data_IF_031406552805
#
_entry.id   IF_031406552805
#
_cell.length_a   1.000
_cell.length_b   1.000
_cell.length_c   1.000
_cell.angle_alpha   90.00
_cell.angle_beta   90.00
_cell.angle_gamma   90.00
#
_symmetry.space_group_name_H-M   'P 1'
#
loop_
_entity.id
_entity.type
_entity.pdbx_description
1 polymer ?
#
# COMPACT_ATOMS: atom_id res chain seq x y z
N UNK A 1 17.49 31.78 8.47
CA UNK A 1 16.31 31.15 7.62
C UNK A 1 16.33 29.65 8.84
N UNK A 2 15.24 30.04 9.81
CA UNK A 2 15.10 28.89 11.01
C UNK A 2 14.15 27.76 10.63
N UNK A 3 14.94 26.38 10.89
CA UNK A 3 14.05 25.12 10.15
C UNK A 3 12.92 24.45 10.76
N UNK A 4 12.52 25.00 11.78
CA UNK A 4 11.43 24.50 13.12
C UNK A 4 10.30 25.85 12.80
N UNK A 5 10.03 26.26 12.05
CA UNK A 5 8.66 27.25 12.12
C UNK A 5 7.37 26.13 12.05
N UNK A 6 6.82 26.36 13.16
CA UNK A 6 5.52 24.96 13.77
C UNK A 6 4.21 26.13 12.34
N UNK A 7 4.59 26.10 11.21
CA UNK A 7 2.96 25.77 10.39
C UNK A 7 1.59 25.17 11.27
N UNK A 8 1.63 26.03 12.51
CA UNK A 8 0.19 25.20 12.76
C UNK A 8 -0.99 25.97 12.12
N UNK A 9 -1.33 24.67 11.45
CA UNK A 9 -2.70 24.88 10.10
C UNK A 9 -3.98 25.42 11.12
N UNK A 10 -4.66 26.47 10.33
CA UNK A 10 -5.64 26.66 11.31
C UNK A 10 -6.71 25.59 11.28
N UNK A 11 -7.68 25.94 11.81
CA UNK A 11 -8.69 24.78 12.06
C UNK A 11 -9.60 24.78 10.87
N UNK A 12 -9.59 25.89 10.05
CA UNK A 12 -10.05 25.49 9.06
C UNK A 12 -9.45 25.10 7.43
N UNK A 13 -8.06 24.73 7.57
CA UNK A 13 -7.02 24.49 6.90
C UNK A 13 -7.26 23.01 7.08
N UNK A 14 -6.77 22.73 8.18
CA UNK A 14 -7.41 21.29 9.03
C UNK A 14 -8.77 20.72 8.08
N UNK A 15 -9.47 21.15 8.10
CA UNK A 15 -11.29 21.13 7.73
C UNK A 15 -10.88 20.42 6.42
N UNK A 16 -10.69 21.59 5.47
CA UNK A 16 -9.91 21.39 3.87
C UNK A 16 -9.29 20.43 3.37
N UNK A 17 -8.04 20.17 4.51
CA UNK A 17 -7.25 18.74 4.38
C UNK A 17 -7.88 17.95 4.02
N UNK A 18 -8.96 17.70 5.62
CA UNK A 18 -9.35 16.15 6.18
C UNK A 18 -11.02 16.03 4.34
N UNK A 19 -11.12 16.88 3.92
CA UNK A 19 -12.02 16.81 2.88
C UNK A 19 -11.19 16.63 1.61
N UNK A 20 -10.02 16.79 1.33
CA UNK A 20 -8.68 16.79 0.20
C UNK A 20 -9.09 15.20 0.12
N UNK A 21 -8.09 15.05 1.79
CA UNK A 21 -8.00 13.54 1.88
C UNK A 21 -9.13 12.40 1.46
N UNK A 22 -10.04 12.65 1.99
CA UNK A 22 -11.76 12.11 1.91
C UNK A 22 -11.45 11.86 -0.22
N UNK A 23 -11.82 13.09 -0.18
CA UNK A 23 -11.84 13.21 -1.94
C UNK A 23 -10.37 12.20 -2.68
N UNK A 24 -9.40 12.58 -2.22
CA UNK A 24 -8.43 11.30 -3.04
C UNK A 24 -8.44 10.59 -2.29
N UNK A 25 -9.59 9.58 -1.75
CA UNK A 25 -9.53 8.57 -0.83
C UNK A 25 -10.64 7.83 -2.06
N UNK A 26 -11.51 8.50 -1.80
CA UNK A 26 -12.94 8.48 -3.20
C UNK A 26 -12.06 7.72 -4.18
N UNK A 27 -11.48 9.07 -4.60
CA UNK A 27 -11.14 8.91 -6.37
C UNK A 27 -10.18 7.40 -6.35
N UNK A 28 -8.72 7.37 -5.76
CA UNK A 28 -8.18 6.05 -5.42
C UNK A 28 -9.23 4.76 -5.60
N UNK A 29 -9.96 4.90 -4.70
CA UNK A 29 -10.74 3.42 -4.43
C UNK A 29 -11.77 3.51 -5.44
N UNK A 30 -12.24 4.22 -6.34
CA UNK A 30 -12.53 4.86 -7.22
C UNK A 30 -11.92 3.69 -8.88
N UNK A 31 -10.87 4.19 -8.62
CA UNK A 31 -10.18 3.75 -9.86
C UNK A 31 -9.25 2.31 -9.59
N UNK A 32 -9.57 2.01 -8.07
CA UNK A 32 -8.91 0.79 -7.74
C UNK A 32 -9.58 -0.30 -8.43
N UNK A 33 -10.58 -0.59 -9.07
CA UNK A 33 -11.10 -1.44 -9.79
C UNK A 33 -10.77 -1.68 -11.05
N UNK A 34 -10.44 -0.56 -11.80
CA UNK A 34 -9.66 -0.76 -13.30
C UNK A 34 -7.87 -0.91 -12.97
N UNK A 35 -7.83 -0.76 -11.64
CA UNK A 35 -6.22 -0.53 -11.99
C UNK A 35 -5.86 -2.17 -11.52
N UNK A 36 -6.81 -2.80 -10.88
CA UNK A 36 -7.00 -4.00 -9.64
C UNK A 36 -7.10 -5.56 -10.90
N UNK A 37 -8.14 -4.59 -11.68
CA UNK A 37 -8.32 -5.69 -12.91
C UNK A 37 -7.56 -5.66 -13.86
N UNK A 38 -7.04 -4.48 -14.46
CA UNK A 38 -5.73 -4.71 -15.10
C UNK A 38 -4.59 -5.62 -15.09
N UNK A 39 -4.36 -5.28 -13.41
CA UNK A 39 -2.96 -6.20 -13.03
C UNK A 39 -3.21 -7.40 -12.13
N UNK A 40 -4.36 -7.62 -11.77
CA UNK A 40 -4.81 -8.58 -10.90
C UNK A 40 -3.96 -10.00 -11.34
N UNK A 41 -3.46 -10.34 -11.96
CA UNK A 41 -3.31 -11.28 -13.11
C UNK A 41 -1.84 -11.20 -13.19
N UNK A 42 -1.19 -10.49 -13.19
CA UNK A 42 0.23 -9.95 -12.87
C UNK A 42 0.50 -9.98 -10.87
N UNK A 43 -0.62 -9.52 -10.30
CA UNK A 43 -0.55 -9.62 -8.85
C UNK A 43 -0.29 -10.59 -8.18
N UNK A 44 -1.01 -11.44 -8.57
CA UNK A 44 -1.22 -13.50 -8.62
C UNK A 44 -0.45 -14.12 -9.09
N UNK A 45 0.07 -13.78 -10.07
CA UNK A 45 1.25 -14.37 -10.63
C UNK A 45 2.68 -14.17 -9.20
N UNK A 46 2.69 -12.96 -8.98
CA UNK A 46 3.79 -12.75 -8.10
C UNK A 46 3.21 -13.04 -6.49
N UNK A 47 2.05 -13.22 -6.07
CA UNK A 47 2.14 -14.27 -5.07
C UNK A 47 1.86 -15.31 -4.91
N UNK A 48 1.43 -15.85 -6.33
CA UNK A 48 2.09 -17.62 -6.32
C UNK A 48 3.51 -17.63 -6.29
N UNK A 49 4.02 -16.62 -6.89
CA UNK A 49 5.97 -17.16 -7.37
C UNK A 49 6.31 -16.91 -5.68
N UNK A 50 6.17 -15.74 -5.15
CA UNK A 50 6.14 -15.58 -3.54
C UNK A 50 6.13 -16.69 -2.64
N UNK A 51 4.77 -17.29 -2.64
CA UNK A 51 4.04 -17.84 -1.96
C UNK A 51 5.15 -19.85 -2.07
N UNK A 52 5.33 -19.45 -3.53
CA UNK A 52 6.10 -21.10 -3.37
C UNK A 52 7.70 -21.07 -3.26
N UNK A 53 8.19 -19.72 -3.62
CA UNK A 53 9.30 -19.55 -2.74
C UNK A 53 9.79 -19.46 -1.42
N UNK A 54 8.97 -19.26 -0.88
CA UNK A 54 8.32 -19.44 0.51
C UNK A 54 8.56 -20.50 1.27
N UNK A 55 7.72 -21.29 0.81
CA UNK A 55 6.81 -22.71 1.10
C UNK A 55 8.76 -23.66 0.70
N UNK A 56 9.13 -23.02 -0.37
CA UNK A 56 10.33 -23.87 -0.70
C UNK A 56 11.73 -23.83 0.12
N UNK A 57 11.74 -22.77 0.44
CA UNK A 57 12.82 -21.92 1.63
C UNK A 57 12.24 -22.53 2.89
N UNK A 58 11.09 -22.77 3.22
CA UNK A 58 10.78 -23.53 4.64
C UNK A 58 10.67 -24.87 4.53
N UNK A 59 10.31 -25.43 3.17
CA UNK A 59 10.54 -26.70 3.47
C UNK A 59 12.48 -27.21 3.38
N UNK A 60 12.75 -26.72 2.92
CA UNK A 60 14.32 -26.78 2.42
C UNK A 60 15.13 -26.54 3.80
N UNK A 61 14.75 -25.19 5.11
CA UNK A 61 15.15 -25.19 6.33
C UNK A 61 14.42 -26.25 6.95
N UNK A 62 13.86 -26.89 7.03
CA UNK A 62 12.85 -28.16 7.45
C UNK A 62 13.75 -29.36 7.72
N UNK A 63 14.60 -29.61 6.43
CA UNK A 63 15.20 -30.84 6.18
C UNK A 63 16.35 -30.26 6.56
N UNK A 64 16.62 -29.09 7.10
CA UNK A 64 18.74 -28.98 7.44
C UNK A 64 18.93 -29.00 8.70
N UNK A 65 17.29 -29.02 9.33
CA UNK A 65 17.46 -29.40 10.83
C UNK A 65 16.99 -30.74 11.32
N UNK A 66 16.77 -31.97 10.67
CA UNK A 66 17.23 -33.20 10.77
C UNK A 66 18.38 -33.45 10.43
#
# INVERSE_FOLDING_TARGET
>A
MQPFQSYTFTWWQIGMFKLALLAIGVAVGAYWDDFFSRYLIALIAIAVITSAYIAYISLKQANLSS
#
